data_IF_337717525784
#
_entry.id   IF_337717525784
#
_cell.length_a   1.000
_cell.length_b   1.000
_cell.length_c   1.000
_cell.angle_alpha   90.00
_cell.angle_beta   90.00
_cell.angle_gamma   90.00
#
_symmetry.space_group_name_H-M   'P 1'
#
loop_
_entity.id
_entity.type
_entity.pdbx_description
1 polymer ?
#
# COMPACT_ATOMS: atom_id res chain seq x y z
N UNK A 1 -29.81 -5.16 -1.26
CA UNK A 1 -29.21 -4.11 -2.31
C UNK A 1 -27.64 -3.63 -1.69
N UNK A 2 -26.60 -4.42 -1.92
CA UNK A 2 -25.42 -3.83 -2.17
C UNK A 2 -24.71 -3.03 -2.25
N UNK A 3 -24.59 -1.85 -1.32
CA UNK A 3 -24.09 -0.23 -1.64
C UNK A 3 -22.95 -0.57 -1.29
N UNK A 4 -22.31 -0.83 -2.66
CA UNK A 4 -20.50 -0.81 -2.42
C UNK A 4 -20.47 0.29 -1.81
N UNK A 5 -19.25 0.18 -1.19
CA UNK A 5 -18.16 1.90 -0.85
C UNK A 5 -17.67 2.28 -1.98
N UNK A 6 -17.95 3.80 -2.35
CA UNK A 6 -17.71 3.93 -3.55
C UNK A 6 -16.48 4.19 -3.74
N UNK A 7 -15.32 4.22 -3.15
CA UNK A 7 -14.19 3.99 -3.20
C UNK A 7 -13.43 2.83 -4.21
N UNK A 8 -13.93 1.43 -4.14
CA UNK A 8 -13.83 0.37 -5.11
C UNK A 8 -13.98 0.82 -6.52
N UNK A 9 -14.77 1.76 -6.33
CA UNK A 9 -14.71 1.67 -8.22
C UNK A 9 -14.29 2.82 -8.62
N UNK A 10 -13.19 3.64 -8.01
CA UNK A 10 -12.56 4.59 -8.91
C UNK A 10 -11.03 4.08 -8.80
N UNK A 11 -10.41 3.21 -8.00
CA UNK A 11 -8.89 2.83 -8.67
C UNK A 11 -7.67 3.82 -7.39
N UNK A 12 -8.64 4.28 -6.28
CA UNK A 12 -7.81 4.72 -5.07
C UNK A 12 -7.65 3.98 -4.03
N UNK A 13 -6.45 3.86 -3.46
CA UNK A 13 -6.12 3.20 -2.24
C UNK A 13 -6.52 4.04 -0.88
N UNK A 14 -7.24 2.38 -0.10
CA UNK A 14 -8.03 2.80 0.91
C UNK A 14 -7.70 2.40 2.11
N UNK A 15 -7.39 2.76 3.30
CA UNK A 15 -7.65 2.19 4.51
C UNK A 15 -8.42 0.65 5.04
N UNK A 16 -8.20 -0.37 5.53
CA UNK A 16 -9.34 -1.51 5.38
C UNK A 16 -9.55 -1.48 6.86
N UNK A 17 -10.87 -1.34 6.88
CA UNK A 17 -11.57 -2.30 8.90
C UNK A 17 -11.97 -3.67 8.73
N UNK A 18 -11.58 -4.43 9.76
CA UNK A 18 -11.93 -5.28 9.94
C UNK A 18 -13.54 -6.43 9.26
N UNK A 19 -13.83 -5.05 9.18
CA UNK A 19 -15.37 -5.33 8.33
C UNK A 19 -15.23 -5.18 6.25
N UNK A 20 -14.57 -4.48 6.10
CA UNK A 20 -13.49 -4.37 4.76
C UNK A 20 -12.77 -5.72 4.45
N UNK A 21 -12.18 -6.88 5.69
CA UNK A 21 -11.78 -7.46 5.81
C UNK A 21 -12.40 -8.79 5.65
N UNK A 22 -13.89 -8.97 5.79
CA UNK A 22 -15.14 -9.80 6.05
C UNK A 22 -15.38 -9.68 4.18
N UNK A 23 -15.85 -8.73 3.47
CA UNK A 23 -15.96 -8.23 2.62
C UNK A 23 -14.83 -9.13 1.11
N UNK A 24 -13.72 -8.25 1.70
CA UNK A 24 -12.73 -9.13 0.41
C UNK A 24 -12.15 -11.33 1.18
N UNK A 25 -12.87 -11.01 2.41
CA UNK A 25 -12.97 -12.89 2.30
C UNK A 25 -14.13 -13.34 1.64
N UNK A 26 -15.20 -12.60 1.50
CA UNK A 26 -15.91 -13.03 0.53
C UNK A 26 -15.23 -13.39 -1.66
N UNK A 27 -14.61 -13.03 -1.84
CA UNK A 27 -13.93 -12.89 -3.40
C UNK A 27 -13.13 -14.25 -2.85
N UNK A 28 -12.35 -14.85 -4.10
CA UNK A 28 -10.91 -15.70 -3.69
C UNK A 28 -10.01 -14.59 -3.26
N UNK A 29 -9.45 -15.43 -2.27
CA UNK A 29 -8.87 -14.61 -0.74
C UNK A 29 -7.57 -13.71 -0.99
N UNK A 30 -7.99 -13.04 -1.26
CA UNK A 30 -6.52 -11.84 -1.35
C UNK A 30 -5.56 -12.16 -0.88
N UNK A 31 -4.40 -11.61 -1.31
CA UNK A 31 -3.00 -11.91 -0.61
C UNK A 31 -3.10 -10.86 0.32
N UNK A 32 -3.07 -10.72 1.22
CA UNK A 32 -2.58 -9.54 2.16
C UNK A 32 -1.16 -10.04 2.69
N UNK A 33 -0.48 -9.01 2.26
CA UNK A 33 1.53 -9.00 2.17
C UNK A 33 1.31 -8.27 3.12
N UNK A 34 2.21 -8.36 4.35
CA UNK A 34 3.06 -7.00 5.76
C UNK A 34 4.25 -6.77 4.92
N UNK A 35 4.53 -5.80 5.12
CA UNK A 35 5.84 -4.66 4.97
C UNK A 35 5.96 -3.97 6.22
N UNK A 36 6.90 -3.52 6.80
CA UNK A 36 6.99 -3.03 8.24
C UNK A 36 7.80 -1.75 8.13
N UNK A 37 7.26 -0.87 7.74
CA UNK A 37 7.46 0.90 7.18
C UNK A 37 8.77 0.89 8.27
N UNK A 38 9.01 0.32 9.35
CA UNK A 38 10.22 0.60 10.16
C UNK A 38 11.58 0.18 9.37
N UNK A 39 11.67 -0.45 8.32
CA UNK A 39 12.41 -0.77 7.16
C UNK A 39 12.59 -0.10 6.05
N UNK A 40 10.98 0.53 6.00
CA UNK A 40 11.24 1.36 4.47
C UNK A 40 11.54 2.61 5.00
N UNK A 41 12.46 3.08 5.60
CA UNK A 41 12.79 4.84 6.17
C UNK A 41 13.56 5.47 4.97
N UNK A 42 14.07 4.78 4.10
CA UNK A 42 14.75 5.42 3.10
C UNK A 42 14.66 4.70 2.03
N UNK A 43 14.51 5.44 0.56
CA UNK A 43 14.30 4.98 -1.32
C UNK A 43 14.61 3.62 -1.02
N UNK A 44 15.48 3.44 -0.73
CA UNK A 44 16.41 2.21 -1.03
C UNK A 44 16.20 0.41 -0.20
N UNK A 45 15.78 1.00 0.70
CA UNK A 45 15.21 0.34 1.81
C UNK A 45 13.95 -0.17 1.85
N UNK A 46 12.96 0.41 1.04
CA UNK A 46 11.54 0.60 0.81
C UNK A 46 11.32 -0.16 -0.32
N UNK A 47 12.50 0.02 -1.43
CA UNK A 47 12.04 -0.77 -2.32
C UNK A 47 12.13 -2.23 -2.01
N UNK A 48 13.59 -2.53 -1.08
CA UNK A 48 14.38 -3.58 -0.65
C UNK A 48 12.98 -5.04 -0.32
N UNK A 49 12.69 -3.69 1.01
CA UNK A 49 11.62 -4.58 1.84
C UNK A 49 10.21 -4.76 0.76
N UNK A 50 9.69 -3.84 0.01
CA UNK A 50 8.59 -4.13 -0.83
C UNK A 50 8.72 -5.74 -1.93
N UNK A 51 10.54 -5.64 -2.74
CA UNK A 51 10.59 -6.48 -3.27
C UNK A 51 10.40 -7.77 -2.39
N UNK A 52 11.09 -7.86 -1.53
CA UNK A 52 11.03 -9.40 -0.94
C UNK A 52 9.92 -9.33 -0.57
N UNK A 53 8.59 -8.17 0.21
CA UNK A 53 7.35 -9.00 0.48
C UNK A 53 6.20 -9.16 -0.48
N UNK A 54 6.90 -8.42 -1.90
CA UNK A 54 5.71 -9.31 -2.90
C UNK A 54 7.17 -10.40 -3.84
N UNK A 55 7.74 -10.56 -3.41
CA UNK A 55 8.71 -11.54 -4.36
C UNK A 55 8.77 -11.20 -5.63
N UNK A 56 9.42 -10.04 -5.89
CA UNK A 56 9.43 -9.25 -7.33
C UNK A 56 10.59 -9.74 -7.87
N UNK A 57 10.62 -10.15 -9.24
CA UNK A 57 11.84 -10.52 -9.97
C UNK A 57 13.18 -10.47 -9.52
N UNK A 58 14.46 -11.61 -10.11
CA UNK A 58 15.36 -11.09 -9.51
C UNK A 58 16.32 -9.97 -10.46
N UNK A 59 15.89 -9.90 -11.52
CA UNK A 59 15.68 -8.84 -12.18
C UNK A 59 15.58 -7.49 -11.77
N UNK A 60 14.42 -7.26 -10.68
CA UNK A 60 13.94 -5.86 -10.22
C UNK A 60 15.00 -4.99 -10.25
N UNK A 61 14.81 -3.64 -10.85
CA UNK A 61 15.24 -2.97 -11.06
C UNK A 61 16.14 -1.67 -10.24
N UNK A 62 15.33 -2.04 -8.70
CA UNK A 62 15.22 -0.90 -7.71
C UNK A 62 14.86 0.47 -8.42
N UNK A 63 13.81 0.89 -8.67
CA UNK A 63 13.85 2.54 -8.95
C UNK A 63 12.40 2.54 -8.83
N UNK A 64 12.36 3.86 -9.00
CA UNK A 64 10.55 3.69 -8.90
C UNK A 64 9.65 3.71 -10.13
N UNK A 65 10.31 3.36 -11.42
CA UNK A 65 10.08 3.14 -12.66
C UNK A 65 9.61 1.07 -12.74
N UNK A 66 10.45 0.65 -12.24
CA UNK A 66 10.90 -0.63 -11.66
C UNK A 66 9.80 -1.15 -10.48
N UNK A 67 9.68 0.18 -9.63
CA UNK A 67 8.56 -0.22 -8.79
C UNK A 67 7.06 -0.88 -9.35
N UNK A 68 6.86 0.73 -10.27
CA UNK A 68 5.48 0.62 -10.98
C UNK A 68 5.13 -0.13 -12.29
N UNK A 69 6.62 -0.87 -12.33
CA UNK A 69 5.78 -2.16 -13.64
C UNK A 69 5.89 -3.02 -12.90
N UNK A 70 6.50 -3.97 -11.72
CA UNK A 70 6.50 -4.98 -10.79
C UNK A 70 4.79 -5.06 -10.38
N UNK A 71 4.11 -3.86 -9.51
CA UNK A 71 3.40 -3.12 -9.14
C UNK A 71 2.13 -3.70 -10.36
N UNK A 72 2.03 -3.07 -11.44
CA UNK A 72 1.08 -2.80 -12.54
C UNK A 72 1.19 -4.76 -12.67
N UNK A 73 2.22 -5.64 -12.60
CA UNK A 73 2.32 -6.90 -13.08
C UNK A 73 2.53 -8.03 -11.92
N UNK A 74 1.46 -8.37 -11.26
CA UNK A 74 1.64 -9.06 -9.95
C UNK A 74 1.08 -10.45 -10.51
N UNK A 75 1.79 -10.79 -11.55
CA UNK A 75 1.16 -12.17 -12.40
C UNK A 75 1.28 -13.60 -11.49
N UNK A 76 2.35 -13.56 -10.63
CA UNK A 76 3.01 -14.63 -9.97
C UNK A 76 1.95 -14.11 -8.30
N UNK A 77 1.35 -13.69 -8.09
CA UNK A 77 0.72 -13.44 -6.98
C UNK A 77 -0.86 -13.98 -7.11
N UNK A 78 -1.25 -13.96 -8.76
CA UNK A 78 -2.59 -13.71 -9.00
C UNK A 78 -3.29 -12.92 -9.63
N UNK A 79 -2.49 -11.64 -9.94
CA UNK A 79 -2.65 -10.37 -10.35
C UNK A 79 -2.48 -9.27 -9.11
N UNK A 80 -2.85 -7.79 -9.71
CA UNK A 80 -2.58 -6.84 -9.06
C UNK A 80 -3.71 -7.02 -8.31
N UNK A 81 -5.32 -7.13 -8.48
CA UNK A 81 -7.00 -6.41 -7.68
C UNK A 81 -6.30 -7.78 -6.76
N UNK A 82 -5.75 -8.87 -6.75
CA UNK A 82 -5.78 -9.85 -5.91
C UNK A 82 -4.69 -9.86 -4.53
N UNK A 83 -3.94 -8.66 -4.75
CA UNK A 83 -3.20 -8.55 -3.52
C UNK A 83 -2.99 -7.26 -2.66
N UNK A 84 -3.28 -7.17 -1.39
CA UNK A 84 -3.20 -5.90 -0.73
C UNK A 84 -1.74 -6.22 0.02
N UNK A 85 -1.14 -4.97 -0.03
CA UNK A 85 -0.24 -4.64 1.02
C UNK A 85 -0.28 -3.69 2.61
N UNK A 86 -0.27 -4.73 3.48
CA UNK A 86 0.02 -3.82 4.48
C UNK A 86 1.22 -3.60 4.98
N UNK A 87 1.04 -1.90 5.50
CA UNK A 87 2.10 -1.57 5.71
C UNK A 87 2.10 -1.02 7.51
N UNK A 88 2.88 -1.65 8.37
CA UNK A 88 3.28 -1.57 10.10
C UNK A 88 3.88 -0.55 9.82
N UNK A 89 3.27 0.23 11.17
CA UNK A 89 4.47 1.44 11.42
C UNK A 89 5.01 2.45 9.64
N UNK A 90 3.12 2.91 9.46
CA UNK A 90 3.56 3.56 8.12
C UNK A 90 3.50 4.91 8.14
N UNK A 91 3.85 5.73 9.99
CA UNK A 91 4.75 6.60 9.98
C UNK A 91 5.96 6.78 9.65
N UNK A 92 6.47 5.31 9.70
CA UNK A 92 8.12 5.39 9.17
C UNK A 92 8.70 5.30 7.96
N UNK A 93 7.72 5.03 7.07
CA UNK A 93 7.36 4.83 6.27
C UNK A 93 8.64 6.40 5.12
N UNK A 94 9.33 6.35 5.01
CA UNK A 94 10.42 7.29 4.29
C UNK A 94 10.32 8.25 4.97
N UNK A 95 10.86 8.23 6.17
CA UNK A 95 10.74 8.90 7.47
C UNK A 95 12.58 9.90 7.47
N UNK A 96 13.21 9.00 6.95
CA UNK A 96 14.50 9.46 6.21
C UNK A 96 14.95 10.31 5.27
N UNK A 97 13.44 10.18 4.24
CA UNK A 97 13.75 10.75 2.92
C UNK A 97 12.28 11.20 2.35
N UNK A 98 12.31 12.12 3.49
CA UNK A 98 10.58 11.97 3.28
C UNK A 98 9.94 12.98 1.76
N UNK A 99 11.23 13.49 1.13
CA UNK A 99 10.86 14.13 -0.22
C UNK A 99 10.46 12.97 -1.41
N UNK A 100 10.82 11.51 -1.07
CA UNK A 100 10.78 10.44 -1.79
C UNK A 100 9.27 10.25 -1.59
N UNK A 101 8.64 10.62 -0.61
CA UNK A 101 6.81 9.94 -0.20
C UNK A 101 5.95 10.46 -0.92
N UNK A 102 5.86 11.08 -1.23
CA UNK A 102 4.62 11.92 -2.46
C UNK A 102 5.17 10.34 -3.62
N UNK A 103 6.01 10.43 -4.23
CA UNK A 103 6.64 10.02 -5.83
C UNK A 103 5.95 7.93 -4.85
N UNK A 104 6.28 7.49 -4.07
CA UNK A 104 6.08 6.21 -3.88
C UNK A 104 4.29 6.08 -3.60
N UNK A 105 3.31 7.38 -3.16
CA UNK A 105 2.41 7.25 -2.94
C UNK A 105 1.67 7.42 -4.76
N UNK A 106 2.49 8.12 -5.09
CA UNK A 106 1.67 8.41 -6.84
C UNK A 106 1.40 7.15 -7.48
N UNK A 107 3.17 6.42 -7.16
CA UNK A 107 3.33 4.63 -8.31
C UNK A 107 1.82 4.10 -6.56
N UNK A 108 1.84 3.85 -5.99
CA UNK A 108 0.66 2.48 -5.77
C UNK A 108 -0.60 3.44 -6.29
N UNK A 109 -0.89 4.99 -5.65
CA UNK A 109 -2.38 5.16 -6.32
C UNK A 109 -2.94 5.14 -8.48
N UNK A 110 -1.44 4.90 -8.94
CA UNK A 110 -1.95 5.13 -10.42
C UNK A 110 -1.27 3.63 -11.03
N UNK A 111 -1.16 2.62 -9.90
CA UNK A 111 -0.83 1.27 -10.28
C UNK A 111 -2.26 0.66 -9.30
N UNK A 112 -3.29 1.52 -8.97
CA UNK A 112 -4.15 0.66 -7.65
C UNK A 112 -4.06 -0.53 -7.29
N UNK A 113 -2.82 -0.12 -6.41
CA UNK A 113 -2.72 -1.32 -5.33
C UNK A 113 -3.63 -0.72 -4.00
N UNK A 114 -3.86 -1.86 -3.68
CA UNK A 114 -4.98 -1.90 -2.08
C UNK A 114 -3.85 -1.69 -0.89
N UNK A 115 -3.54 -0.82 -0.22
CA UNK A 115 -2.97 -0.63 0.86
C UNK A 115 -3.68 -0.13 2.01
N UNK A 116 -3.41 -1.27 3.35
CA UNK A 116 -3.91 -1.14 4.43
C UNK A 116 -2.56 -0.23 5.62
N UNK A 117 -3.03 0.32 6.03
CA UNK A 117 -2.32 1.12 6.99
C UNK A 117 -2.39 1.13 8.26
N UNK A 118 -1.01 0.66 9.12
CA UNK A 118 -1.23 0.44 10.65
C UNK A 118 -0.09 1.24 11.26
N UNK A 119 -0.87 2.08 12.57
CA UNK A 119 0.74 3.40 13.21
C UNK A 119 1.15 2.40 14.38
N UNK A 120 2.57 3.18 14.56
CA UNK A 120 2.88 2.66 16.04
C UNK A 120 1.95 3.11 17.32
N UNK A 121 2.22 2.48 18.18
CA UNK A 121 1.66 2.93 19.79
C UNK A 121 1.66 4.29 19.85
N UNK A 122 2.59 5.13 19.90
CA UNK A 122 2.89 6.64 20.17
C UNK A 122 2.96 7.16 18.71
N UNK A 123 2.35 7.12 17.30
CA UNK A 123 2.31 7.77 16.16
C UNK A 123 0.68 8.27 16.63
N UNK A 124 0.48 9.43 15.58
CA UNK A 124 -0.60 10.53 15.12
C UNK A 124 -1.67 9.59 13.93
N UNK A 125 -2.01 9.32 14.32
CA UNK A 125 -3.21 7.99 13.10
C UNK A 125 -3.42 9.73 12.03
N UNK A 126 -4.01 10.38 12.96
CA UNK A 126 -4.71 11.57 12.02
C UNK A 126 -3.22 12.23 11.09
N UNK A 127 -2.72 12.34 11.54
CA UNK A 127 -1.44 13.23 10.87
C UNK A 127 -0.75 12.07 9.82
N UNK A 128 -0.64 10.82 10.13
CA UNK A 128 -0.58 9.42 9.17
C UNK A 128 -1.35 9.70 7.86
N UNK A 129 -2.99 9.58 8.34
CA UNK A 129 -3.82 9.64 7.34
C UNK A 129 -4.20 10.80 6.59
N UNK A 130 -3.77 11.75 7.04
CA UNK A 130 -3.52 13.21 5.96
C UNK A 130 -2.29 13.19 5.17
N UNK A 131 -1.51 13.09 5.48
CA UNK A 131 -0.11 12.90 4.68
C UNK A 131 -0.26 11.36 3.62
N UNK A 132 -1.19 10.43 4.10
CA UNK A 132 -0.69 9.50 2.77
C UNK A 132 -2.54 10.08 1.92
N UNK A 133 -3.10 10.74 2.34
CA UNK A 133 -4.04 11.52 1.57
C UNK A 133 -3.88 12.65 0.57
N UNK A 134 -2.93 13.31 1.34
CA UNK A 134 -2.22 14.35 0.70
C UNK A 134 -1.50 14.15 -0.30
N UNK A 135 -1.05 13.31 -0.55
CA UNK A 135 0.53 12.57 -1.12
C UNK A 135 -1.10 11.79 -2.31
N UNK A 136 -2.10 11.39 -2.18
CA UNK A 136 -2.84 11.26 -3.74
C UNK A 136 -3.19 10.08 -3.64
N UNK A 137 -2.98 9.37 -2.56
CA UNK A 137 -4.12 8.16 -1.97
C UNK A 137 -5.51 8.52 -1.18
N UNK A 138 -6.74 7.81 -1.45
CA UNK A 138 -7.78 8.36 -0.60
C UNK A 138 -7.88 7.36 0.50
N UNK A 139 -6.90 7.93 1.69
CA UNK A 139 -7.25 6.98 3.13
C UNK A 139 -8.93 7.34 3.76
N UNK A 140 -9.69 6.47 3.49
CA UNK A 140 -10.84 6.19 4.33
C UNK A 140 -10.69 6.23 5.69
N UNK A 141 -11.06 6.91 6.45
CA UNK A 141 -11.38 6.24 7.82
C UNK A 141 -12.34 4.61 7.74
N UNK A 142 -11.76 4.23 8.99
CA UNK A 142 -12.48 2.81 9.00
C UNK A 142 -13.75 3.03 10.22
N UNK A 143 -14.89 2.38 9.56
CA UNK A 143 -16.24 2.89 10.47
C UNK A 143 -16.19 1.47 10.76
#
# INVERSE_FOLDING_TARGET
MSTLPQFLASGSGAALTSADLDSLKQRERPRVLVARGSRMRAKAALLDELSAVLQFPLDFGANWDALADCLGDLGWLGGPALVVVAIAEAEQVLADEAGSFDVFVSVLADRGVQVLLSTGPDADDAAVRAAWSDAGLTVAALA
#
